data_IF_709668595893
#
_entry.id   IF_709668595893
#
_cell.length_a   1.000
_cell.length_b   1.000
_cell.length_c   1.000
_cell.angle_alpha   90.00
_cell.angle_beta   90.00
_cell.angle_gamma   90.00
#
_symmetry.space_group_name_H-M   'P 1'
#
loop_
_entity.id
_entity.type
_entity.pdbx_description
1 polymer ?
#
# COMPACT_ATOMS: atom_id res chain seq x y z
N UNK A 1 -61.46 -49.16 -0.06
CA UNK A 1 -60.58 -50.80 -0.10
C UNK A 1 -59.12 -49.88 -0.73
N UNK A 2 -58.44 -50.02 -0.37
CA UNK A 2 -57.10 -50.74 -0.18
C UNK A 2 -56.24 -50.03 -1.48
N UNK A 3 -55.14 -49.38 -0.40
CA UNK A 3 -53.86 -49.69 -1.06
C UNK A 3 -53.21 -49.04 -1.88
N UNK A 4 -51.84 -48.10 -1.85
CA UNK A 4 -50.75 -48.57 -2.38
C UNK A 4 -49.74 -47.46 -2.11
N UNK A 5 -48.72 -47.49 -0.91
CA UNK A 5 -47.65 -47.43 -0.88
C UNK A 5 -47.11 -47.17 -2.61
N UNK A 6 -46.83 -45.77 -2.46
CA UNK A 6 -45.08 -45.36 -3.29
C UNK A 6 -44.58 -44.48 -2.59
N UNK A 7 -43.27 -45.61 -2.36
CA UNK A 7 -42.13 -45.06 -1.73
C UNK A 7 -41.20 -43.85 -2.75
N UNK A 8 -41.12 -43.07 -2.50
CA UNK A 8 -40.31 -42.07 -3.19
C UNK A 8 -39.27 -41.95 -2.60
N UNK A 9 -37.96 -42.19 -2.54
CA UNK A 9 -36.95 -42.04 -2.09
C UNK A 9 -36.41 -40.60 -2.62
N UNK A 10 -36.40 -39.51 -1.15
CA UNK A 10 -35.98 -38.26 -1.41
C UNK A 10 -34.50 -38.59 -1.51
N UNK A 11 -33.67 -38.24 -2.13
CA UNK A 11 -32.44 -38.28 -1.84
C UNK A 11 -31.77 -36.16 -1.89
N UNK A 12 -31.79 -36.61 -0.25
CA UNK A 12 -31.27 -35.37 -0.17
C UNK A 12 -29.83 -35.49 -0.65
N UNK A 13 -29.51 -34.27 -1.86
CA UNK A 13 -28.15 -34.53 -1.56
C UNK A 13 -27.87 -33.29 -0.60
N UNK A 14 -27.32 -33.29 0.26
CA UNK A 14 -26.51 -32.39 1.41
C UNK A 14 -25.31 -32.26 0.63
N UNK A 15 -25.36 -31.03 0.09
CA UNK A 15 -24.14 -30.05 -0.47
C UNK A 15 -23.29 -29.44 1.19
N UNK A 16 -22.34 -30.59 1.45
CA UNK A 16 -21.49 -30.10 2.23
C UNK A 16 -20.75 -28.40 1.79
N UNK A 17 -20.91 -27.98 1.80
CA UNK A 17 -19.88 -26.68 1.74
C UNK A 17 -18.98 -26.54 2.46
N UNK A 18 -17.66 -27.14 2.19
CA UNK A 18 -16.56 -26.98 2.90
C UNK A 18 -15.99 -25.53 2.55
N UNK A 19 -16.73 -24.60 3.12
CA UNK A 19 -16.13 -23.69 3.90
C UNK A 19 -14.79 -24.07 4.63
N UNK A 20 -13.61 -23.94 3.39
CA UNK A 20 -12.33 -23.71 3.53
C UNK A 20 -12.28 -22.28 4.01
N UNK A 21 -12.48 -22.18 5.36
CA UNK A 21 -11.45 -20.96 5.84
C UNK A 21 -9.96 -20.75 5.58
N UNK A 22 -9.83 -20.11 3.81
CA UNK A 22 -8.35 -20.42 4.19
C UNK A 22 -8.06 -19.05 4.91
N UNK A 23 -7.47 -18.99 6.12
CA UNK A 23 -6.83 -18.01 6.71
C UNK A 23 -5.62 -17.50 5.79
N UNK A 24 -5.94 -16.50 5.45
CA UNK A 24 -5.06 -15.99 4.78
C UNK A 24 -3.99 -15.60 5.67
N UNK A 25 -2.81 -16.59 5.45
CA UNK A 25 -1.62 -16.35 6.52
C UNK A 25 -0.86 -15.08 5.92
N UNK A 26 -0.60 -13.80 6.68
CA UNK A 26 -0.47 -12.56 5.79
C UNK A 26 1.25 -12.93 6.06
N UNK A 27 1.45 -13.94 4.98
CA UNK A 27 2.77 -13.42 4.24
C UNK A 27 2.61 -12.11 3.70
N UNK A 28 4.07 -11.95 4.18
CA UNK A 28 4.34 -9.84 3.50
C UNK A 28 4.69 -10.83 2.51
N UNK A 29 4.00 -11.55 1.22
CA UNK A 29 4.01 -11.20 -0.21
C UNK A 29 4.26 -9.76 -0.40
N UNK A 30 5.00 -9.02 -1.35
CA UNK A 30 5.25 -8.16 -1.78
C UNK A 30 4.60 -8.03 -3.05
N UNK A 31 3.12 -7.66 -2.63
CA UNK A 31 1.71 -7.34 -3.47
C UNK A 31 1.88 -6.21 -4.60
N UNK A 32 2.56 -6.87 -5.77
CA UNK A 32 2.58 -5.87 -7.06
C UNK A 32 1.12 -4.69 -6.71
N UNK A 33 1.56 -3.46 -6.14
CA UNK A 33 0.66 -2.52 -6.25
C UNK A 33 -0.03 -2.54 -8.14
N UNK A 34 -1.33 -2.89 -7.82
CA UNK A 34 -2.05 -2.78 -8.84
C UNK A 34 -2.92 -1.63 -8.87
N UNK A 35 -2.83 -0.36 -10.29
CA UNK A 35 -3.64 0.27 -10.30
C UNK A 35 -5.08 -0.17 -10.04
N UNK A 36 -6.22 0.77 -9.91
CA UNK A 36 -7.70 0.97 -10.29
C UNK A 36 -7.65 1.13 -11.59
N UNK A 37 -9.09 1.12 -11.84
CA UNK A 37 -9.31 2.22 -13.00
C UNK A 37 -9.10 3.59 -13.35
N UNK A 38 -8.70 4.16 -11.97
CA UNK A 38 -8.39 5.64 -12.35
C UNK A 38 -7.08 6.04 -12.09
N UNK A 39 -6.32 4.66 -12.10
CA UNK A 39 -4.77 5.48 -11.80
C UNK A 39 -3.92 5.15 -10.00
N UNK A 40 -5.26 4.81 -9.20
CA UNK A 40 -5.30 5.02 -7.68
C UNK A 40 -4.51 3.40 -7.48
N UNK A 41 -3.16 3.54 -6.50
CA UNK A 41 -3.02 2.47 -6.22
C UNK A 41 -3.70 1.97 -4.71
N UNK A 42 -3.44 3.34 -3.70
CA UNK A 42 -4.46 2.74 -2.84
C UNK A 42 -4.68 4.17 -1.82
N UNK A 43 -5.46 4.14 -1.29
CA UNK A 43 -6.20 5.20 -0.18
C UNK A 43 -5.87 5.44 1.32
N UNK A 44 -5.67 6.65 1.58
CA UNK A 44 -5.18 6.30 3.12
C UNK A 44 -6.78 7.82 3.82
N UNK A 45 -7.48 7.19 4.56
CA UNK A 45 -8.51 7.95 5.09
C UNK A 45 -7.15 9.17 6.66
N UNK A 46 -7.17 10.26 6.19
CA UNK A 46 -6.47 11.06 7.04
C UNK A 46 -7.26 11.08 8.53
N UNK A 47 -8.47 10.60 8.60
CA UNK A 47 -9.26 10.93 10.31
C UNK A 47 -9.11 9.38 10.88
N UNK A 48 -8.56 8.33 9.61
CA UNK A 48 -8.10 7.43 10.86
C UNK A 48 -6.72 7.28 11.47
N UNK A 49 -6.85 6.24 12.04
CA UNK A 49 -5.33 6.28 13.00
C UNK A 49 -4.33 6.37 11.78
N UNK A 50 -4.57 5.86 11.10
CA UNK A 50 -2.91 5.51 10.26
C UNK A 50 -3.11 7.04 9.47
N UNK A 51 -3.66 7.49 9.25
CA UNK A 51 -3.82 9.01 8.52
C UNK A 51 -3.01 10.16 9.62
N UNK A 52 -3.76 10.16 10.69
CA UNK A 52 -3.44 11.30 11.90
C UNK A 52 -2.13 10.57 12.29
N UNK A 53 -1.25 9.87 11.80
CA UNK A 53 0.26 10.22 12.53
C UNK A 53 0.70 11.22 10.83
N UNK A 54 -0.17 11.57 10.05
CA UNK A 54 0.33 12.40 9.41
C UNK A 54 -0.58 14.07 8.84
N UNK A 55 0.08 14.45 10.20
CA UNK A 55 -0.32 15.97 10.24
C UNK A 55 0.77 17.00 11.01
N UNK A 56 1.60 16.48 10.96
CA UNK A 56 2.87 17.67 11.08
C UNK A 56 4.15 17.42 9.29
N UNK A 57 4.75 18.64 9.07
CA UNK A 57 5.59 18.40 8.63
C UNK A 57 7.35 17.73 9.27
N UNK A 58 7.78 16.72 8.32
CA UNK A 58 8.40 15.77 8.33
C UNK A 58 7.54 14.89 9.05
N UNK A 59 6.19 14.13 9.32
CA UNK A 59 5.66 13.09 9.66
C UNK A 59 5.41 12.10 8.37
N UNK A 60 5.96 10.62 8.53
CA UNK A 60 5.67 9.63 7.70
C UNK A 60 4.96 8.25 7.94
N UNK A 61 4.75 7.95 7.16
CA UNK A 61 4.14 6.62 7.31
C UNK A 61 4.75 5.91 6.24
N UNK A 62 5.01 4.35 6.11
CA UNK A 62 5.24 3.29 5.32
C UNK A 62 4.21 2.54 5.15
N UNK A 63 3.16 2.62 3.97
CA UNK A 63 2.37 1.69 3.54
C UNK A 63 2.70 0.81 2.36
N UNK A 64 2.48 -0.35 2.34
CA UNK A 64 2.59 -1.14 1.01
C UNK A 64 3.88 -0.92 0.01
N UNK A 65 4.62 -0.40 0.89
CA UNK A 65 6.26 -0.02 0.26
C UNK A 65 6.68 1.18 -0.27
N UNK A 66 5.68 2.19 0.49
CA UNK A 66 5.57 3.35 -0.33
C UNK A 66 6.39 4.11 1.25
N UNK A 67 6.81 5.15 0.68
CA UNK A 67 6.80 6.46 2.21
C UNK A 67 5.95 7.40 1.58
N UNK A 68 5.09 7.92 2.77
CA UNK A 68 4.32 8.55 2.33
C UNK A 68 4.81 9.93 3.72
N UNK A 69 4.95 10.99 3.05
CA UNK A 69 5.48 12.13 3.93
C UNK A 69 4.43 13.56 3.55
N UNK A 70 4.93 14.08 4.39
CA UNK A 70 4.46 15.49 5.00
C UNK A 70 5.64 16.86 4.67
N UNK A 71 5.31 17.11 3.64
CA UNK A 71 6.70 18.22 3.71
C UNK A 71 6.54 19.26 3.97
N UNK A 72 7.88 20.50 4.17
CA UNK A 72 7.67 21.58 4.68
C UNK A 72 6.50 22.53 4.60
N UNK A 73 6.18 22.56 3.49
CA UNK A 73 5.17 23.61 2.81
C UNK A 73 3.51 22.43 3.43
N UNK A 74 3.34 20.95 3.91
CA UNK A 74 2.37 20.94 4.35
C UNK A 74 1.49 19.87 3.17
N UNK A 75 2.40 19.98 2.02
CA UNK A 75 2.01 18.57 0.87
C UNK A 75 2.52 17.27 1.38
N UNK A 76 1.53 16.36 0.89
CA UNK A 76 2.03 15.07 0.64
C UNK A 76 2.51 14.56 -0.16
N UNK A 77 3.84 13.82 -0.30
CA UNK A 77 4.88 13.39 -0.62
C UNK A 77 4.76 11.69 -0.54
N UNK A 78 4.99 11.25 -1.68
CA UNK A 78 5.16 9.44 -1.50
C UNK A 78 6.25 8.80 -2.62
N UNK A 79 6.75 8.00 -2.15
CA UNK A 79 8.14 7.65 -3.04
C UNK A 79 8.29 5.88 -3.08
N UNK A 80 8.74 5.23 -3.44
CA UNK A 80 9.18 3.89 -2.57
C UNK A 80 9.99 3.57 -1.65
N UNK A 81 9.84 2.63 -1.14
CA UNK A 81 10.94 2.34 0.20
C UNK A 81 12.01 1.35 -0.52
N UNK A 82 12.12 1.32 -1.49
CA UNK A 82 12.79 0.42 -1.78
C UNK A 82 14.09 1.40 -2.66
N UNK A 83 15.32 1.45 -1.96
CA UNK A 83 16.73 2.26 -2.06
C UNK A 83 17.30 1.62 -3.95
N UNK A 84 16.98 2.41 -4.73
CA UNK A 84 17.59 2.36 -5.92
C UNK A 84 19.06 1.71 -6.29
N UNK A 85 19.88 2.52 -4.58
CA UNK A 85 21.48 2.00 -4.99
C UNK A 85 21.22 0.32 -4.47
N UNK A 86 20.22 -0.23 -3.71
CA UNK A 86 20.76 -1.51 -3.33
C UNK A 86 19.95 -2.66 -3.26
N UNK A 87 18.50 -2.19 -4.00
CA UNK A 87 17.12 -2.86 -3.91
C UNK A 87 16.49 -2.77 -2.44
N UNK A 88 16.83 -2.43 -1.22
CA UNK A 88 16.58 -2.45 -0.17
C UNK A 88 15.35 -1.90 0.51
N UNK A 89 14.75 -2.20 1.18
CA UNK A 89 13.48 -1.56 1.83
C UNK A 89 14.03 -0.73 3.19
N UNK A 90 14.68 0.47 2.54
CA UNK A 90 14.96 1.21 3.62
C UNK A 90 15.24 2.68 3.27
N UNK A 91 14.64 3.00 2.69
CA UNK A 91 14.11 4.70 2.38
C UNK A 91 12.68 5.46 3.53
N UNK A 92 13.51 6.21 4.06
CA UNK A 92 12.35 6.83 4.65
C UNK A 92 12.40 9.01 4.78
N UNK A 93 11.56 8.94 5.15
CA UNK A 93 11.98 10.88 4.98
C UNK A 93 12.05 11.54 6.35
N UNK A 94 13.09 12.69 5.61
CA UNK A 94 13.94 13.19 6.90
C UNK A 94 14.38 14.16 6.14
N UNK A 95 14.45 15.74 7.25
CA UNK A 95 14.74 16.92 6.60
C UNK A 95 14.24 17.53 5.25
N UNK A 96 13.05 16.92 5.00
CA UNK A 96 12.67 17.23 3.66
C UNK A 96 12.65 16.80 2.71
N UNK A 97 13.60 15.59 2.65
CA UNK A 97 14.11 14.86 1.70
C UNK A 97 13.69 13.13 1.44
N UNK A 98 13.80 12.07 1.05
CA UNK A 98 13.93 10.79 1.01
C UNK A 98 15.44 10.53 1.46
N UNK A 99 15.48 9.60 1.82
CA UNK A 99 16.63 9.30 2.69
C UNK A 99 16.69 7.68 2.91
N UNK A 100 17.99 7.21 2.50
CA UNK A 100 17.80 5.67 2.60
C UNK A 100 19.07 5.63 3.54
N UNK A 101 18.19 4.38 5.09
CA UNK A 101 19.11 4.60 5.78
C UNK A 101 20.55 3.42 6.03
N UNK A 102 20.54 3.15 4.73
CA UNK A 102 21.51 2.10 4.81
C UNK A 102 22.82 2.19 4.51
N UNK A 103 23.01 3.49 3.18
CA UNK A 103 24.04 3.71 2.50
C UNK A 103 23.87 5.35 2.35
N UNK A 104 22.71 6.22 3.31
CA UNK A 104 22.82 7.58 2.94
C UNK A 104 22.61 8.17 1.87
N UNK A 105 21.76 7.47 1.05
CA UNK A 105 21.66 7.99 -0.22
C UNK A 105 20.20 9.04 -0.45
N UNK A 106 20.60 9.92 -0.46
CA UNK A 106 19.77 11.35 -0.57
C UNK A 106 19.09 11.72 -2.30
N UNK A 107 17.81 11.94 -1.63
CA UNK A 107 16.54 12.32 -2.75
C UNK A 107 15.61 13.17 -2.84
N UNK A 108 15.79 14.24 -3.50
CA UNK A 108 14.85 15.04 -3.63
C UNK A 108 13.49 14.66 -3.64
N UNK A 109 12.22 15.49 -2.96
CA UNK A 109 10.98 14.71 -3.63
C UNK A 109 10.47 14.88 -4.64
N UNK A 110 11.30 15.24 -5.89
CA UNK A 110 10.79 14.87 -7.01
C UNK A 110 11.56 13.39 -7.59
N UNK A 111 12.19 12.82 -6.50
CA UNK A 111 13.48 11.67 -7.19
C UNK A 111 14.88 11.87 -7.48
N UNK A 112 15.23 13.02 -7.57
CA UNK A 112 16.35 13.26 -7.55
C UNK A 112 17.16 12.89 -7.08
N UNK A 113 18.55 12.47 -7.57
CA UNK A 113 19.81 11.78 -6.57
C UNK A 113 20.28 13.49 -6.17
N UNK A 114 20.49 12.91 -5.21
CA UNK A 114 21.58 14.52 -4.28
C UNK A 114 22.99 13.97 -3.90
N UNK A 115 23.22 12.49 -4.02
CA UNK A 115 24.88 12.26 -3.79
C UNK A 115 25.14 10.81 -4.56
N UNK A 116 26.37 10.69 -4.92
CA UNK A 116 26.52 9.39 -5.80
C UNK A 116 25.78 8.15 -5.00
N UNK A 117 25.21 7.88 -4.13
CA UNK A 117 24.68 6.66 -4.06
C UNK A 117 22.98 6.84 -4.42
N UNK A 118 22.65 7.73 -4.88
CA UNK A 118 21.62 8.02 -5.35
C UNK A 118 21.05 8.41 -6.80
N UNK A 119 22.12 8.18 -7.65
CA UNK A 119 22.53 8.43 -8.33
C UNK A 119 21.66 8.51 -10.04
N UNK A 120 20.63 6.89 -9.38
CA UNK A 120 19.63 6.21 -10.00
C UNK A 120 18.52 7.19 -9.82
N UNK A 121 18.52 7.88 -8.93
CA UNK A 121 17.10 8.52 -8.64
C UNK A 121 16.42 7.41 -7.86
N UNK A 122 15.02 8.07 -7.10
CA UNK A 122 14.13 7.16 -6.93
C UNK A 122 12.32 7.45 -7.37
N UNK A 123 11.70 5.91 -7.27
CA UNK A 123 10.64 6.09 -8.16
C UNK A 123 9.72 6.65 -7.13
N UNK A 124 9.08 8.00 -7.66
CA UNK A 124 7.88 8.86 -6.85
C UNK A 124 6.81 8.30 -7.14
N UNK A 125 5.74 8.89 -6.63
CA UNK A 125 3.69 8.44 -6.54
C UNK A 125 3.56 9.47 -6.16
N UNK A 126 2.70 9.84 -7.44
CA UNK A 126 2.00 10.92 -7.13
C UNK A 126 1.01 10.92 -6.15
N UNK A 127 0.61 11.60 -5.60
CA UNK A 127 -0.31 11.94 -4.10
C UNK A 127 -1.54 12.82 -4.88
N UNK A 128 -2.93 12.84 -4.46
CA UNK A 128 -4.04 13.47 -4.45
C UNK A 128 -4.62 13.43 -3.54
N UNK A 129 -5.10 14.55 -2.84
CA UNK A 129 -6.22 14.62 -1.58
C UNK A 129 -7.11 15.24 -2.03
N UNK A 130 -8.62 14.57 -1.81
CA UNK A 130 -9.80 15.21 -2.23
C UNK A 130 -10.07 14.62 -0.56
N UNK A 131 -11.07 16.31 -0.22
CA UNK A 131 -11.58 15.84 1.60
C UNK A 131 -10.77 15.67 1.99
N UNK A 132 -10.84 14.52 3.32
CA UNK A 132 -9.69 13.76 3.90
C UNK A 132 -9.19 12.37 3.53
N UNK A 133 -9.63 11.76 2.08
CA UNK A 133 -9.12 10.67 1.41
C UNK A 133 -7.63 11.32 0.77
N UNK A 134 -6.27 10.84 1.26
CA UNK A 134 -5.36 10.79 0.50
C UNK A 134 -5.14 9.66 -0.40
N UNK A 135 -5.15 9.99 -1.98
CA UNK A 135 -4.69 8.50 -2.95
C UNK A 135 -3.41 8.82 -3.51
N UNK A 136 -2.84 7.65 -3.39
CA UNK A 136 -1.39 7.24 -3.81
C UNK A 136 -1.87 6.98 -5.45
N UNK A 137 -0.90 7.41 -6.69
CA UNK A 137 -1.55 7.22 -8.07
C UNK A 137 -0.11 5.98 -8.67
N UNK A 138 -0.60 5.49 -9.77
CA UNK A 138 0.43 5.13 -9.88
C UNK A 138 1.43 6.20 -11.16
N UNK A 139 2.77 5.64 -11.09
CA UNK A 139 3.77 6.61 -11.46
C UNK A 139 3.66 7.03 -13.02
#
# INVERSE_FOLDING_TARGET
FMKSIGQGAALTLTFSCLSGCLEAENGMADQALIPDANGVLFSIDLNSSEGQTLKSPGDYIIKNTVVIAVNQQGKYVAATQVCSHKTLKQVIFRNDEFYCKEHGARFTQQGVGLNSDASKGLLIYPTQLQDQMLSILAP
#
